data_IF_606515582486
#
_entry.id   IF_606515582486
#
_cell.length_a   1.000
_cell.length_b   1.000
_cell.length_c   1.000
_cell.angle_alpha   90.00
_cell.angle_beta   90.00
_cell.angle_gamma   90.00
#
_symmetry.space_group_name_H-M   'P 1'
#
loop_
_entity.id
_entity.type
_entity.pdbx_description
1 polymer ?
#
# COMPACT_ATOMS: atom_id res chain seq x y z
N UNK A 1 -0.88 -1.58 9.16
CA UNK A 1 -0.86 -1.56 7.78
C UNK A 1 -1.19 0.12 7.92
N UNK A 2 -0.87 1.10 6.68
CA UNK A 2 -1.15 2.50 6.63
C UNK A 2 -2.00 2.74 5.86
N UNK A 3 -2.80 3.84 5.46
CA UNK A 3 -3.58 4.10 4.57
C UNK A 3 -5.11 3.34 4.73
N UNK A 4 -5.68 3.06 5.95
CA UNK A 4 -6.70 1.47 6.24
C UNK A 4 -7.22 2.46 6.65
N UNK A 5 -8.07 3.51 6.47
CA UNK A 5 -9.28 4.20 6.86
C UNK A 5 -10.59 4.27 5.60
N UNK A 6 -10.14 3.39 4.49
CA UNK A 6 -10.94 3.39 3.16
C UNK A 6 -10.20 2.29 2.08
N UNK A 7 -11.26 2.33 1.25
CA UNK A 7 -10.19 1.77 -0.57
C UNK A 7 -9.57 0.38 0.01
N UNK A 8 -8.14 0.36 -0.72
CA UNK A 8 -7.59 -0.49 -0.99
C UNK A 8 -7.12 -1.09 0.07
N UNK A 9 -6.83 -0.07 1.27
CA UNK A 9 -6.00 -0.31 2.83
C UNK A 9 -7.12 -1.49 3.79
N UNK A 10 -8.26 -1.21 3.48
CA UNK A 10 -9.29 -1.48 4.18
C UNK A 10 -9.89 -3.36 3.37
N UNK A 11 -9.80 -3.46 2.13
CA UNK A 11 -9.73 -4.63 1.50
C UNK A 11 -8.79 -5.47 1.63
N UNK A 12 -7.47 -5.04 1.71
CA UNK A 12 -6.06 -5.70 2.40
C UNK A 12 -5.95 -6.22 3.65
N UNK A 13 -6.91 -5.55 4.68
CA UNK A 13 -6.92 -5.90 6.00
C UNK A 13 -8.20 -6.86 6.52
N UNK A 14 -9.45 -6.84 5.21
CA UNK A 14 -10.04 -7.82 5.90
C UNK A 14 -9.08 -9.10 5.46
N UNK A 15 -8.41 -9.20 4.04
CA UNK A 15 -8.07 -10.36 3.13
C UNK A 15 -7.20 -10.70 4.59
N UNK A 16 -6.03 -9.92 5.18
CA UNK A 16 -5.50 -10.67 6.10
C UNK A 16 -5.78 -10.46 7.47
N UNK A 17 -6.98 -10.17 7.77
CA UNK A 17 -7.86 -10.30 9.09
C UNK A 17 -8.49 -12.26 8.72
N UNK A 18 -9.18 -12.17 7.53
CA UNK A 18 -9.71 -13.64 6.90
C UNK A 18 -8.48 -14.65 6.95
N UNK A 19 -7.11 -14.35 7.28
CA UNK A 19 -6.32 -15.20 7.79
C UNK A 19 -6.27 -15.75 9.05
N UNK A 20 -6.71 -15.02 9.86
CA UNK A 20 -6.37 -14.84 11.31
C UNK A 20 -5.25 -13.98 11.95
N UNK A 21 -4.72 -13.06 11.09
CA UNK A 21 -3.88 -11.47 11.63
C UNK A 21 -4.81 -11.05 11.96
N UNK A 22 -4.05 -10.26 13.41
CA UNK A 22 -4.30 -9.42 14.04
C UNK A 22 -3.92 -7.84 13.54
N UNK A 23 -4.81 -6.70 13.06
CA UNK A 23 -4.36 -5.87 12.77
C UNK A 23 -4.37 -4.40 13.24
N UNK A 24 -2.94 -3.42 12.99
CA UNK A 24 -2.87 -2.48 13.10
C UNK A 24 -3.28 -1.71 12.16
N UNK A 25 -4.77 -0.78 12.02
CA UNK A 25 -5.33 0.27 10.83
C UNK A 25 -4.53 1.40 11.49
N UNK A 26 -3.62 1.93 10.51
CA UNK A 26 -2.91 3.48 10.68
C UNK A 26 -3.88 4.39 9.38
N UNK A 27 -4.16 5.39 10.00
CA UNK A 27 -4.46 6.78 9.36
C UNK A 27 -4.32 7.73 9.77
N UNK A 28 -4.79 9.00 9.06
CA UNK A 28 -4.77 9.83 9.96
C UNK A 28 -6.47 10.50 10.72
N UNK A 29 -7.18 9.67 10.13
CA UNK A 29 -8.75 9.97 10.50
C UNK A 29 -9.11 8.74 11.57
N UNK A 30 -9.17 9.16 12.65
CA UNK A 30 -9.81 7.99 13.84
C UNK A 30 -10.44 7.55 13.92
N UNK A 31 -11.66 8.43 13.72
CA UNK A 31 -13.46 8.13 13.58
C UNK A 31 -13.04 6.88 12.54
N UNK A 32 -12.79 6.94 11.30
CA UNK A 32 -12.36 5.95 10.36
C UNK A 32 -11.67 4.89 10.62
N UNK A 33 -10.70 4.78 11.44
CA UNK A 33 -10.16 3.82 11.97
C UNK A 33 -11.01 3.09 12.77
N UNK A 34 -11.49 3.99 13.90
CA UNK A 34 -12.64 2.81 14.61
C UNK A 34 -13.80 2.11 13.81
N UNK A 35 -14.50 2.59 12.49
CA UNK A 35 -15.31 1.68 12.04
C UNK A 35 -14.88 0.66 11.65
N UNK A 36 -13.65 0.95 10.68
CA UNK A 36 -12.74 -0.07 10.26
C UNK A 36 -12.48 -1.34 11.37
N UNK A 37 -11.98 -0.63 12.37
CA UNK A 37 -11.40 -1.91 13.65
C UNK A 37 -13.03 -2.54 14.28
N UNK A 38 -14.26 -1.65 14.01
CA UNK A 38 -15.59 -2.23 15.00
C UNK A 38 -15.95 -3.16 14.17
N UNK A 39 -15.75 -3.27 12.63
CA UNK A 39 -16.21 -4.45 11.54
C UNK A 39 -15.13 -5.37 11.31
N UNK A 40 -13.92 -4.91 11.03
CA UNK A 40 -12.93 -6.40 11.57
C UNK A 40 -12.68 -7.36 12.99
N UNK A 41 -13.07 -6.59 13.89
CA UNK A 41 -13.22 -7.37 15.14
C UNK A 41 -14.71 -8.39 15.30
N UNK A 42 -15.87 -7.63 14.41
CA UNK A 42 -16.78 -8.41 14.07
C UNK A 42 -16.65 -9.68 13.23
N UNK A 43 -16.59 -8.94 12.06
CA UNK A 43 -16.62 -10.07 10.77
C UNK A 43 -15.73 -11.46 10.80
N UNK A 44 -14.62 -10.50 11.53
CA UNK A 44 -13.23 -12.06 11.62
C UNK A 44 -13.68 -12.38 12.84
N UNK A 45 -12.96 -11.56 14.18
CA UNK A 45 -12.73 -12.36 15.55
C UNK A 45 -11.26 -11.61 16.07
N UNK A 46 -10.73 -10.67 14.90
CA UNK A 46 -9.24 -10.93 15.39
C UNK A 46 -9.35 -9.56 15.98
N UNK A 47 -7.65 -9.40 17.07
CA UNK A 47 -7.47 -8.10 17.66
C UNK A 47 -7.44 -7.06 16.47
N UNK A 48 -7.53 -5.79 17.05
CA UNK A 48 -7.40 -4.97 16.38
C UNK A 48 -7.30 -3.41 16.98
N UNK A 49 -5.83 -2.80 16.64
CA UNK A 49 -5.40 -1.72 17.04
C UNK A 49 -5.11 -0.67 16.36
N UNK A 50 -6.37 0.29 16.35
CA UNK A 50 -6.73 1.46 15.62
C UNK A 50 -5.66 2.33 15.79
N UNK A 51 -4.68 3.15 15.30
CA UNK A 51 -3.69 4.24 15.69
C UNK A 51 -3.76 5.35 14.82
N UNK A 52 -3.64 6.65 15.15
CA UNK A 52 -3.60 7.61 14.36
C UNK A 52 -2.69 7.68 14.18
N UNK A 53 -2.08 8.48 12.79
CA UNK A 53 -0.57 8.98 12.75
C UNK A 53 -0.69 9.61 11.09
N UNK A 54 0.27 10.31 10.87
CA UNK A 54 0.94 10.77 9.53
C UNK A 54 1.84 10.15 9.44
N UNK A 55 2.14 9.31 8.58
CA UNK A 55 3.05 8.90 8.04
C UNK A 55 4.71 9.78 7.60
N UNK A 56 4.12 11.06 7.56
CA UNK A 56 5.04 12.13 7.04
C UNK A 56 5.59 12.88 8.19
N UNK A 57 5.57 12.38 9.33
CA UNK A 57 6.18 12.53 10.74
C UNK A 57 6.50 11.29 11.30
N UNK A 58 8.08 11.70 11.21
CA UNK A 58 9.26 10.35 12.16
C UNK A 58 8.17 10.28 13.20
N UNK A 59 8.34 11.46 13.94
CA UNK A 59 7.74 10.95 15.37
C UNK A 59 6.88 10.48 15.80
N UNK A 60 5.44 10.35 15.20
CA UNK A 60 4.31 9.92 14.64
C UNK A 60 4.50 8.31 14.43
N UNK A 61 5.63 8.12 13.22
CA UNK A 61 5.74 6.77 12.71
C UNK A 61 6.15 5.91 13.69
N UNK A 62 7.22 6.28 14.79
CA UNK A 62 8.24 6.20 15.75
C UNK A 62 7.09 5.38 16.70
N UNK A 63 6.26 6.60 17.45
CA UNK A 63 5.15 6.24 18.53
C UNK A 63 4.43 5.40 17.96
N UNK A 64 3.91 4.90 16.81
CA UNK A 64 3.45 3.79 16.25
C UNK A 64 3.66 2.35 16.49
N UNK A 65 4.73 2.43 15.98
CA UNK A 65 5.55 1.63 16.32
C UNK A 65 6.33 0.95 17.51
N UNK A 66 6.27 1.40 18.61
CA UNK A 66 6.36 1.77 19.59
C UNK A 66 5.29 1.29 20.31
N UNK A 67 3.85 1.45 20.23
CA UNK A 67 2.34 1.55 21.06
C UNK A 67 2.16 0.01 20.49
N UNK A 68 2.51 -0.47 19.21
CA UNK A 68 2.40 -1.60 18.31
C UNK A 68 3.41 -3.10 19.13
N UNK A 69 4.11 -2.63 19.00
CA UNK A 69 5.19 -3.33 19.94
C UNK A 69 4.95 -3.54 21.41
N UNK A 70 4.64 -2.66 21.81
CA UNK A 70 3.90 -2.87 23.41
C UNK A 70 2.58 -3.34 23.98
N UNK A 71 1.74 -3.48 22.83
CA UNK A 71 0.53 -4.54 22.65
C UNK A 71 0.53 -5.45 22.00
N UNK A 72 1.30 -5.94 20.89
CA UNK A 72 1.33 -7.59 20.56
C UNK A 72 2.58 -7.91 20.54
N UNK A 73 3.79 -6.68 21.37
CA UNK A 73 5.36 -7.50 21.49
C UNK A 73 5.96 -7.87 19.45
N UNK A 74 5.08 -7.89 18.66
CA UNK A 74 5.65 -8.18 17.77
C UNK A 74 4.99 -7.88 16.25
N UNK A 75 5.72 -7.46 14.96
CA UNK A 75 4.74 -6.80 13.66
C UNK A 75 5.51 -7.80 12.78
N UNK A 76 4.80 -8.75 12.08
CA UNK A 76 5.41 -9.90 11.60
C UNK A 76 5.05 -9.13 9.79
N UNK A 77 4.17 -8.18 9.44
CA UNK A 77 3.85 -8.04 8.03
C UNK A 77 3.57 -6.14 8.28
N UNK A 78 4.23 -5.66 7.42
CA UNK A 78 4.32 -4.07 7.06
C UNK A 78 3.37 -3.72 5.92
N UNK A 79 2.42 -3.27 5.58
CA UNK A 79 1.45 -2.59 4.63
C UNK A 79 1.95 -1.15 4.38
N UNK A 80 2.79 -0.82 3.23
CA UNK A 80 2.03 0.36 2.69
C UNK A 80 1.62 1.22 2.10
N UNK A 81 0.24 1.15 2.18
CA UNK A 81 -0.79 1.55 1.03
C UNK A 81 -1.26 3.32 1.49
N UNK A 82 -0.93 3.89 2.40
CA UNK A 82 -1.03 5.67 2.36
C UNK A 82 -0.67 5.95 1.06
N UNK A 83 -1.52 6.67 0.55
CA UNK A 83 -1.25 8.12 -0.86
C UNK A 83 -1.67 8.16 -1.27
N UNK A 84 -1.40 9.56 -1.68
CA UNK A 84 -2.02 10.52 -3.14
C UNK A 84 -2.23 10.31 -4.09
N UNK A 85 -2.65 11.33 -4.73
CA UNK A 85 -2.17 11.61 -6.27
C UNK A 85 -3.05 13.10 -6.87
N UNK A 86 -1.77 13.96 -6.98
CA UNK A 86 -2.20 15.23 -7.47
C UNK A 86 -2.21 14.92 -9.22
N UNK A 87 -3.51 15.41 -9.66
CA UNK A 87 -3.48 15.62 -11.35
C UNK A 87 -3.93 17.42 -11.51
N UNK A 88 -2.66 17.40 -12.41
CA UNK A 88 -2.20 18.27 -12.48
C UNK A 88 -1.38 18.06 -14.31
N UNK A 89 -1.44 19.16 -15.36
CA UNK A 89 -0.53 19.39 -16.36
C UNK A 89 1.04 19.58 -15.68
N UNK A 90 2.25 18.49 -15.95
CA UNK A 90 3.67 18.85 -15.38
C UNK A 90 3.63 20.11 -15.39
N UNK A 91 3.75 20.46 -16.66
CA UNK A 91 3.73 22.00 -16.43
C UNK A 91 3.71 23.04 -15.83
N UNK A 92 2.35 22.89 -14.79
CA UNK A 92 1.64 23.79 -13.79
C UNK A 92 1.35 23.11 -12.67
N UNK A 93 2.49 22.16 -12.48
CA UNK A 93 2.60 21.45 -10.99
C UNK A 93 3.90 22.36 -10.38
N UNK A 94 3.40 22.68 -9.25
CA UNK A 94 4.10 23.47 -8.58
C UNK A 94 5.59 22.81 -7.50
N UNK A 95 6.49 23.31 -7.60
CA UNK A 95 7.72 22.42 -6.66
C UNK A 95 6.79 21.65 -5.00
N UNK A 96 6.13 22.67 -4.22
CA UNK A 96 5.45 22.25 -3.14
C UNK A 96 4.61 20.90 -3.59
N UNK A 97 4.02 21.20 -4.78
CA UNK A 97 2.97 19.73 -4.68
C UNK A 97 3.24 18.51 -5.35
N UNK A 98 4.79 18.75 -6.06
CA UNK A 98 5.81 17.55 -6.91
C UNK A 98 6.27 16.82 -5.02
N UNK A 99 7.10 17.86 -4.66
CA UNK A 99 7.45 17.52 -3.21
C UNK A 99 6.31 16.73 -1.56
N UNK A 100 5.17 17.50 -1.81
CA UNK A 100 4.43 17.07 -1.17
C UNK A 100 3.74 15.77 -1.33
N UNK A 101 4.11 14.93 -3.17
CA UNK A 101 3.28 13.73 -3.55
C UNK A 101 4.44 13.16 -2.56
N UNK A 102 6.11 12.92 -3.10
CA UNK A 102 7.46 12.19 -2.87
C UNK A 102 7.16 12.32 -1.34
N UNK A 103 6.86 13.48 -0.66
CA UNK A 103 7.01 13.29 0.45
C UNK A 103 5.88 11.75 1.34
N UNK A 104 4.52 11.96 1.24
CA UNK A 104 3.40 11.12 1.37
C UNK A 104 3.61 9.79 0.96
N UNK A 105 3.99 9.61 -0.45
CA UNK A 105 4.07 8.61 -1.23
C UNK A 105 5.54 7.45 -1.23
N UNK A 106 6.72 8.48 -1.02
CA UNK A 106 7.57 7.32 -1.09
C UNK A 106 8.86 7.57 0.18
N UNK A 107 8.56 8.77 0.58
CA UNK A 107 9.40 9.32 1.72
C UNK A 107 8.58 8.76 3.17
N UNK A 108 6.84 8.98 3.62
CA UNK A 108 6.40 8.40 4.40
C UNK A 108 6.45 6.74 4.82
N UNK A 109 6.67 6.00 3.23
CA UNK A 109 6.49 4.71 3.04
C UNK A 109 8.07 4.51 3.70
N UNK A 110 8.91 4.96 3.09
CA UNK A 110 10.40 4.99 3.98
C UNK A 110 10.33 4.77 5.04
N UNK A 111 10.24 6.02 5.88
CA UNK A 111 9.83 6.13 7.50
C UNK A 111 9.34 5.17 8.02
N UNK A 112 7.96 4.35 7.36
CA UNK A 112 7.54 3.39 8.55
C UNK A 112 8.32 2.35 8.27
N UNK A 113 8.73 1.46 6.66
CA UNK A 113 9.62 0.66 6.67
C UNK A 113 11.00 0.32 7.87
N UNK A 114 11.96 1.92 7.47
CA UNK A 114 12.40 1.58 8.52
C UNK A 114 12.33 1.46 10.15
N UNK A 115 11.11 2.49 10.16
CA UNK A 115 11.33 2.29 11.84
C UNK A 115 10.64 0.78 12.16
N UNK A 116 9.95 0.22 11.46
CA UNK A 116 9.29 -1.22 11.57
C UNK A 116 10.75 -2.48 11.54
N UNK A 117 11.12 -2.11 10.37
CA UNK A 117 12.54 -3.02 10.04
C UNK A 117 13.44 -2.72 11.66
N UNK A 118 13.74 -1.74 11.76
CA UNK A 118 14.57 -2.14 13.04
C UNK A 118 14.31 -2.03 14.12
N UNK A 119 12.89 -1.60 14.90
CA UNK A 119 12.51 -1.81 15.86
C UNK A 119 11.74 -3.05 16.12
N UNK A 120 11.32 -4.23 14.89
CA UNK A 120 10.55 -5.35 15.19
C UNK A 120 11.47 -6.28 14.57
N UNK A 121 11.45 -6.09 12.98
CA UNK A 121 11.98 -7.23 12.56
C UNK A 121 13.17 -7.70 11.93
N UNK A 122 14.23 -6.60 12.44
CA UNK A 122 15.71 -7.36 12.53
C UNK A 122 15.86 -8.10 13.51
N UNK A 123 15.66 -7.26 14.92
CA UNK A 123 15.50 -8.29 15.86
C UNK A 123 14.97 -9.47 16.14
N UNK A 124 13.77 -9.60 15.39
CA UNK A 124 13.48 -10.74 15.17
C UNK A 124 13.91 -12.03 13.95
N UNK A 125 14.44 -11.67 12.81
CA UNK A 125 14.66 -12.53 12.01
C UNK A 125 13.62 -12.79 11.05
N UNK A 126 12.48 -11.74 11.02
CA UNK A 126 11.74 -12.49 10.48
C UNK A 126 10.98 -10.73 9.88
N UNK A 127 10.18 -10.50 8.49
CA UNK A 127 9.56 -9.79 8.62
C UNK A 127 9.21 -9.66 6.65
N UNK A 128 7.55 -9.11 6.63
CA UNK A 128 7.32 -9.08 5.45
C UNK A 128 6.88 -7.97 5.02
N UNK A 129 7.25 -6.65 4.36
CA UNK A 129 7.12 -5.58 3.97
C UNK A 129 6.60 -5.67 2.31
N UNK A 130 5.34 -5.29 2.61
CA UNK A 130 4.47 -4.66 1.18
C UNK A 130 4.32 -3.48 0.77
N UNK A 131 5.15 -3.05 -0.37
CA UNK A 131 4.49 -1.50 -0.72
C UNK A 131 3.49 -1.58 -1.88
N UNK A 132 3.22 -0.70 -1.19
CA UNK A 132 1.48 -0.26 -2.56
C UNK A 132 2.14 0.79 -3.59
N UNK A 133 2.38 0.15 -4.72
CA UNK A 133 2.81 1.15 -5.63
C UNK A 133 1.91 1.43 -7.15
N UNK A 134 1.67 1.38 -7.70
CA UNK A 134 0.77 1.87 -9.05
C UNK A 134 1.27 1.06 -10.35
N UNK A 135 0.88 0.29 -10.95
CA UNK A 135 1.17 0.31 -12.57
C UNK A 135 1.91 1.58 -13.43
N UNK A 136 1.52 2.85 -12.60
CA UNK A 136 1.89 3.99 -13.07
C UNK A 136 3.77 4.41 -11.93
N UNK A 137 3.59 3.04 -11.49
CA UNK A 137 5.27 3.14 -10.98
C UNK A 137 6.13 1.99 -12.17
N UNK A 138 5.32 1.62 -13.26
CA UNK A 138 6.12 0.57 -14.05
C UNK A 138 6.09 1.38 -15.46
N UNK A 139 4.48 2.05 -15.73
CA UNK A 139 4.62 2.79 -17.13
C UNK A 139 4.16 4.04 -17.15
N UNK A 140 4.38 4.60 -17.94
CA UNK A 140 3.34 6.10 -18.17
C UNK A 140 1.93 5.67 -18.78
N UNK A 141 1.52 7.40 -18.78
CA UNK A 141 0.14 7.05 -19.25
C UNK A 141 -0.03 8.08 -20.13
N UNK A 142 -1.19 8.57 -20.61
CA UNK A 142 -1.77 9.26 -21.79
C UNK A 142 -2.98 10.45 -21.23
N UNK A 143 -3.67 9.78 -20.31
CA UNK A 143 -5.13 10.39 -19.89
C UNK A 143 -5.09 10.76 -18.79
N UNK A 144 -3.84 10.69 -17.74
CA UNK A 144 -4.22 11.68 -16.20
C UNK A 144 -2.75 12.40 -16.29
N UNK A 145 -2.80 13.41 -16.36
CA UNK A 145 -1.38 14.18 -16.10
C UNK A 145 -1.09 14.12 -14.64
N UNK A 146 -0.29 13.08 -14.02
CA UNK A 146 -0.12 12.65 -12.76
C UNK A 146 1.49 12.75 -12.49
N UNK A 147 2.36 13.33 -13.29
CA UNK A 147 3.62 12.80 -13.21
C UNK A 147 4.55 12.71 -11.90
N UNK A 148 4.14 13.72 -10.67
CA UNK A 148 4.80 13.32 -9.01
C UNK A 148 4.50 12.00 -8.64
N UNK A 149 3.00 11.44 -9.39
CA UNK A 149 3.08 10.25 -8.58
C UNK A 149 3.50 9.19 -9.20
N UNK A 150 3.68 9.56 -10.60
CA UNK A 150 4.63 8.55 -11.56
C UNK A 150 6.35 8.40 -10.67
N UNK A 151 6.65 9.52 -10.37
CA UNK A 151 7.73 9.72 -9.87
C UNK A 151 7.82 9.38 -8.33
N UNK A 152 6.91 8.93 -7.66
CA UNK A 152 6.92 8.54 -6.04
C UNK A 152 6.32 6.85 -6.44
N UNK A 153 5.45 7.03 -7.06
CA UNK A 153 5.29 4.74 -7.70
C UNK A 153 6.61 4.28 -7.84
N UNK A 154 6.87 5.18 -8.53
CA UNK A 154 8.37 4.48 -9.28
C UNK A 154 9.22 3.95 -8.42
N UNK A 155 9.53 5.65 -7.83
CA UNK A 155 10.27 5.62 -6.47
C UNK A 155 10.18 4.58 -5.48
N UNK A 156 8.75 3.68 -5.32
CA UNK A 156 8.47 3.01 -4.49
C UNK A 156 8.58 1.64 -4.65
N UNK A 157 8.98 1.48 -6.05
CA UNK A 157 9.13 0.14 -6.64
C UNK A 157 10.28 -0.40 -6.46
N UNK A 158 11.33 1.13 -6.70
CA UNK A 158 13.13 1.11 -6.49
C UNK A 158 13.34 0.66 -5.44
N UNK A 159 12.91 1.66 -4.51
CA UNK A 159 13.39 1.53 -2.88
C UNK A 159 12.96 -0.12 -2.09
N UNK A 160 11.80 -0.77 -2.90
CA UNK A 160 11.57 -2.05 -2.17
C UNK A 160 12.86 -2.79 -2.59
N UNK A 161 13.08 -2.41 -3.96
CA UNK A 161 14.53 -3.46 -4.22
C UNK A 161 16.05 -3.40 -3.73
N UNK A 162 16.13 -2.09 -3.31
CA UNK A 162 17.19 -1.58 -2.61
C UNK A 162 16.85 -1.95 -0.91
N UNK A 163 16.32 -2.27 -0.40
CA UNK A 163 15.68 -2.81 0.71
C UNK A 163 15.33 -3.96 0.90
N UNK A 164 15.17 -4.52 0.03
CA UNK A 164 15.38 -5.96 -0.34
C UNK A 164 16.34 -6.82 -0.28
N UNK A 165 17.25 -5.94 -1.05
CA UNK A 165 18.62 -6.20 -0.71
C UNK A 165 19.13 -5.87 0.24
N UNK A 166 19.32 -5.06 1.50
CA UNK A 166 19.71 -5.04 2.50
C UNK A 166 19.27 -5.66 3.68
N UNK A 167 17.63 -5.95 3.41
CA UNK A 167 17.59 -6.82 4.63
C UNK A 167 17.03 -8.12 4.39
N UNK A 168 17.32 -8.84 3.60
CA UNK A 168 17.13 -10.15 2.83
C UNK A 168 17.90 -10.91 4.12
N UNK A 169 19.30 -10.30 4.74
CA UNK A 169 20.19 -11.02 5.36
C UNK A 169 19.40 -11.72 6.78
N UNK A 170 18.54 -10.60 6.90
CA UNK A 170 17.69 -10.92 8.36
C UNK A 170 16.47 -11.30 8.16
N UNK A 171 15.99 -12.01 6.98
CA UNK A 171 14.78 -12.64 7.14
C UNK A 171 14.13 -12.14 6.52
N UNK A 172 13.79 -11.14 6.10
CA UNK A 172 12.51 -9.74 6.01
C UNK A 172 12.89 -9.93 3.95
N UNK A 173 11.58 -10.03 3.74
CA UNK A 173 11.57 -9.82 2.61
C UNK A 173 10.54 -8.82 1.90
N UNK A 174 10.68 -7.74 1.00
CA UNK A 174 10.25 -6.55 0.77
C UNK A 174 9.53 -6.26 -0.65
N UNK A 175 8.50 -6.43 -0.86
CA UNK A 175 8.14 -6.49 -2.06
C UNK A 175 7.15 -5.48 -2.33
N UNK A 176 6.84 -5.49 -3.88
CA UNK A 176 5.41 -4.39 -3.93
C UNK A 176 4.40 -4.93 -4.52
N UNK A 177 3.28 -4.73 -4.57
CA UNK A 177 1.94 -4.70 -5.12
C UNK A 177 1.74 -3.08 -6.38
N UNK A 178 1.81 -3.35 -7.58
CA UNK A 178 1.23 -2.33 -8.54
C UNK A 178 -0.22 -2.64 -8.68
N UNK A 179 -1.28 -2.38 -8.35
CA UNK A 179 -2.40 -2.03 -8.46
C UNK A 179 -2.66 -1.02 -9.82
N UNK A 180 -3.73 -1.63 -10.49
CA UNK A 180 -3.87 -1.31 -11.91
C UNK A 180 -5.33 -0.28 -11.13
N UNK A 181 -6.32 -0.33 -11.96
CA UNK A 181 -7.69 0.73 -11.52
C UNK A 181 -8.89 -0.53 -11.01
N UNK A 182 -8.58 0.17 -9.42
CA UNK A 182 -9.49 -1.11 -8.49
C UNK A 182 -10.87 0.28 -8.31
N UNK A 183 -12.21 -0.28 -8.37
CA UNK A 183 -13.30 0.09 -7.64
C UNK A 183 -13.24 0.80 -5.91
N UNK A 184 -12.85 1.91 -5.76
CA UNK A 184 -12.81 2.36 -4.28
C UNK A 184 -13.93 3.57 -4.48
N UNK A 185 -14.35 4.49 -2.82
CA UNK A 185 -14.93 5.27 -3.16
C UNK A 185 -14.29 6.36 -3.77
N UNK A 186 -13.04 6.51 -3.54
CA UNK A 186 -12.05 7.67 -4.54
C UNK A 186 -12.13 7.54 -6.07
N UNK A 187 -12.07 6.58 -6.57
CA UNK A 187 -12.22 5.95 -7.85
C UNK A 187 -13.62 6.08 -8.71
N UNK A 188 -14.63 5.82 -7.64
CA UNK A 188 -16.14 5.15 -7.93
C UNK A 188 -16.67 6.07 -9.22
N UNK A 189 -16.32 7.30 -8.96
CA UNK A 189 -16.85 8.35 -10.37
C UNK A 189 -16.65 8.97 -11.48
N UNK A 190 -15.02 7.97 -11.47
CA UNK A 190 -14.47 8.04 -12.77
C UNK A 190 -14.46 6.76 -13.21
N UNK A 191 -14.76 5.43 -12.64
CA UNK A 191 -14.67 4.33 -12.98
C UNK A 191 -16.22 3.38 -13.51
N UNK A 192 -17.26 4.26 -12.94
CA UNK A 192 -18.65 3.92 -13.26
C UNK A 192 -19.02 4.33 -14.45
N UNK A 193 -18.20 5.34 -15.11
CA UNK A 193 -18.61 6.07 -16.39
C UNK A 193 -18.47 5.38 -17.92
N UNK A 194 -19.47 5.59 -18.48
CA UNK A 194 -19.28 5.20 -19.73
C UNK A 194 -17.90 5.33 -20.57
N UNK A 195 -17.59 6.53 -20.38
CA UNK A 195 -16.03 6.69 -20.67
C UNK A 195 -14.96 5.86 -20.48
N UNK A 196 -14.87 5.58 -18.72
CA UNK A 196 -13.81 4.67 -18.11
C UNK A 196 -14.06 3.14 -19.15
N UNK A 197 -15.76 2.99 -19.03
CA UNK A 197 -15.82 0.98 -19.14
C UNK A 197 -15.30 1.30 -21.11
N UNK A 198 -15.45 2.44 -22.11
CA UNK A 198 -14.99 2.47 -23.68
C UNK A 198 -13.33 2.15 -23.32
N UNK A 199 -12.69 3.23 -22.63
CA UNK A 199 -11.06 3.07 -22.40
C UNK A 199 -10.83 2.13 -21.88
N UNK A 200 -11.28 1.06 -20.40
CA UNK A 200 -10.87 -0.29 -20.57
C UNK A 200 -11.25 -1.36 -21.28
N UNK A 201 -11.96 -1.47 -22.63
CA UNK A 201 -11.97 -2.10 -23.76
C UNK A 201 -10.73 -2.04 -24.91
N UNK A 202 -9.99 -0.82 -24.23
CA UNK A 202 -9.07 -0.06 -25.35
C UNK A 202 -7.55 -0.34 -25.14
N UNK A 203 -8.09 -0.33 -23.46
CA UNK A 203 -6.37 -0.06 -23.03
C UNK A 203 -6.02 -1.28 -21.97
N UNK A 204 -6.84 -1.85 -21.39
CA UNK A 204 -7.14 -2.98 -20.34
C UNK A 204 -7.17 -4.29 -21.08
N UNK A 205 -6.55 -5.74 -20.73
CA UNK A 205 -6.69 -6.47 -21.46
C UNK A 205 -7.92 -7.59 -20.92
N UNK A 206 -8.18 -7.37 -19.48
CA UNK A 206 -9.35 -8.24 -19.28
C UNK A 206 -10.55 -7.05 -19.21
N UNK A 207 -10.61 -5.89 -19.98
CA UNK A 207 -11.56 -4.68 -20.31
C UNK A 207 -12.34 -4.52 -19.47
N UNK A 208 -12.09 -4.37 -18.20
CA UNK A 208 -12.85 -3.73 -16.54
C UNK A 208 -11.80 -3.14 -15.63
N UNK A 209 -11.87 -2.70 -14.35
CA UNK A 209 -11.35 -2.46 -13.55
C UNK A 209 -11.62 -3.26 -12.77
N UNK A 210 -10.68 -3.69 -11.56
CA UNK A 210 -10.44 -4.66 -10.68
C UNK A 210 -11.60 -4.49 -9.55
N UNK A 211 -12.15 -5.21 -9.07
CA UNK A 211 -13.14 -5.44 -8.12
C UNK A 211 -12.86 -5.46 -6.75
N UNK A 212 -13.28 -5.57 -5.54
CA UNK A 212 -13.19 -5.54 -4.58
C UNK A 212 -12.72 -6.96 -4.41
N UNK A 213 -11.74 -7.43 -3.13
CA UNK A 213 -11.40 -9.11 -3.54
C UNK A 213 -10.11 -9.12 -4.31
N UNK A 214 -10.36 -8.79 -5.38
CA UNK A 214 -8.81 -9.08 -6.43
C UNK A 214 -7.55 -9.19 -5.88
N UNK A 215 -7.44 -8.15 -5.39
CA UNK A 215 -5.79 -7.87 -4.37
C UNK A 215 -5.52 -9.09 -3.73
N UNK A 216 -6.68 -9.51 -3.12
CA UNK A 216 -6.34 -10.25 -2.20
C UNK A 216 -5.46 -11.56 -1.64
N UNK A 217 -5.27 -12.29 -3.12
CA UNK A 217 -4.60 -13.00 -3.62
C UNK A 217 -2.79 -12.69 -3.37
N UNK A 218 -2.54 -11.62 -3.87
CA UNK A 218 -1.49 -10.91 -3.83
C UNK A 218 -1.17 -10.69 -2.52
N UNK A 219 -1.73 -9.96 -1.93
CA UNK A 219 -1.77 -9.69 -0.38
C UNK A 219 -1.42 -10.72 0.50
N UNK A 220 -2.04 -11.58 0.38
CA UNK A 220 -2.02 -13.50 0.99
C UNK A 220 -0.54 -13.63 0.69
N UNK A 221 -0.42 -13.81 -0.82
CA UNK A 221 0.68 -14.08 -1.32
C UNK A 221 1.77 -13.67 -1.11
N UNK A 222 1.87 -12.46 -0.80
CA UNK A 222 3.57 -11.52 0.07
C UNK A 222 3.76 -11.80 1.30
N UNK A 223 2.99 -11.90 1.58
CA UNK A 223 2.37 -12.08 3.49
C UNK A 223 2.99 -13.00 4.11
N UNK A 224 2.71 -14.35 3.33
CA UNK A 224 2.81 -16.02 3.49
C UNK A 224 4.35 -15.81 3.99
N UNK A 225 4.18 -16.66 5.29
CA UNK A 225 5.56 -17.55 5.74
C UNK A 225 6.30 -17.96 4.62
N UNK A 226 5.36 -18.30 3.61
CA UNK A 226 5.78 -20.11 2.63
C UNK A 226 6.21 -18.82 1.60
N UNK A 227 6.44 -17.67 1.37
CA UNK A 227 7.19 -17.18 0.38
C UNK A 227 8.19 -15.96 0.65
N UNK A 228 8.84 -16.96 1.16
CA UNK A 228 10.15 -16.42 2.19
C UNK A 228 11.35 -16.01 0.94
N UNK A 229 11.18 -16.39 -0.31
CA UNK A 229 12.11 -16.91 -1.40
C UNK A 229 11.68 -15.52 -2.35
N UNK A 230 10.33 -14.97 -2.19
CA UNK A 230 10.11 -13.98 -3.04
C UNK A 230 10.25 -12.78 -2.35
N UNK A 231 11.40 -11.95 -3.05
CA UNK A 231 11.72 -10.58 -2.30
C UNK A 231 12.15 -9.45 -3.93
N UNK A 232 12.07 -8.43 -3.83
CA UNK A 232 12.18 -7.47 -4.42
C UNK A 232 11.82 -7.81 -5.68
N UNK A 233 10.42 -8.28 -5.67
CA UNK A 233 9.76 -8.52 -6.68
C UNK A 233 8.72 -7.18 -6.79
N UNK A 234 8.37 -6.86 -8.06
CA UNK A 234 6.84 -6.02 -8.29
C UNK A 234 5.66 -6.75 -9.02
N UNK A 235 5.00 -6.65 -8.50
CA UNK A 235 3.24 -7.88 -8.29
C UNK A 235 2.46 -7.07 -9.53
N UNK A 236 2.43 -7.08 -10.49
CA UNK A 236 0.97 -6.14 -10.93
C UNK A 236 0.00 -6.77 -10.92
N UNK A 237 -1.19 -6.00 -10.96
CA UNK A 237 -2.63 -6.64 -10.46
C UNK A 237 -3.49 -5.51 -11.15
N UNK A 238 -3.11 -5.85 -12.52
CA UNK A 238 -3.86 -4.44 -12.88
C UNK A 238 -4.66 -4.96 -14.31
N UNK A 239 -5.17 -6.10 -14.25
CA UNK A 239 -5.87 -6.71 -15.62
C UNK A 239 -5.03 -6.91 -16.53
N UNK A 240 -3.65 -6.85 -16.76
CA UNK A 240 -3.17 -6.99 -17.69
C UNK A 240 -2.56 -5.37 -18.73
N UNK A 241 -2.60 -4.42 -17.98
CA UNK A 241 -2.77 -3.29 -18.17
C UNK A 241 -1.05 -3.24 -19.05
N UNK A 242 -0.36 -3.19 -17.69
CA UNK A 242 1.27 -3.06 -18.17
C UNK A 242 2.07 -4.20 -18.69
N UNK A 243 0.99 -4.76 -19.47
CA UNK A 243 1.49 -5.92 -20.29
C UNK A 243 1.75 -5.86 -21.74
N UNK A 244 0.98 -5.16 -22.29
CA UNK A 244 0.53 -4.86 -23.43
C UNK A 244 0.98 -2.70 -23.92
#
# INVERSE_FOLDING_TARGET
MTGCSGGLGVQMAKALANQGCNIVPIARRMEKLEEVAAELRKDYGVEVLPIRCDITSTEQVEAVVAQTMEHFGRIDILINNAGTGAVAPAEDITDEQFENELNIDLTGTFKMARAVAKRAMIPAKYGRIINIASMYGLVGNKIAPCSPYHAAKGGVVNLSRGLAGEWGKYGITVNTICPGYFWTPLTKETLETEWFANYAKGAIPVERYGNEGELDTATIFLASPASSYVNGTAVPVDGGYTCV
#
